data_IF_248222639557
#
_entry.id   IF_248222639557
#
_cell.length_a   1.000
_cell.length_b   1.000
_cell.length_c   1.000
_cell.angle_alpha   90.00
_cell.angle_beta   90.00
_cell.angle_gamma   90.00
#
_symmetry.space_group_name_H-M   'P 1'
#
loop_
_entity.id
_entity.type
_entity.pdbx_description
1 polymer ?
#
# COMPACT_ATOMS: atom_id res chain seq x y z
N UNK A 1 -23.87 -68.88 -39.02
CA UNK A 1 -22.97 -67.82 -38.33
C UNK A 1 -22.78 -66.81 -39.50
N UNK A 2 -22.77 -66.20 -40.62
CA UNK A 2 -23.36 -65.54 -41.28
C UNK A 2 -23.97 -64.26 -40.84
N UNK A 3 -25.15 -64.50 -40.66
CA UNK A 3 -26.34 -64.07 -40.45
C UNK A 3 -26.04 -63.45 -38.43
N UNK A 4 -25.60 -63.77 -37.68
CA UNK A 4 -25.07 -63.18 -36.41
C UNK A 4 -23.72 -62.13 -36.64
N UNK A 5 -22.66 -61.95 -37.94
CA UNK A 5 -21.79 -61.22 -38.25
C UNK A 5 -22.37 -60.18 -39.00
N UNK A 6 -23.62 -60.46 -39.46
CA UNK A 6 -24.38 -59.03 -40.22
C UNK A 6 -24.82 -58.51 -39.28
N UNK A 7 -25.71 -59.07 -38.78
CA UNK A 7 -26.37 -58.10 -37.47
C UNK A 7 -25.47 -57.80 -36.21
N UNK A 8 -24.34 -58.25 -36.06
CA UNK A 8 -22.85 -57.74 -35.39
C UNK A 8 -22.57 -56.37 -35.91
N UNK A 9 -22.62 -56.49 -37.78
CA UNK A 9 -22.10 -54.95 -38.38
C UNK A 9 -22.82 -53.87 -38.11
N UNK A 10 -24.02 -54.52 -38.81
CA UNK A 10 -25.46 -53.04 -38.36
C UNK A 10 -25.07 -52.67 -37.36
N UNK A 11 -25.27 -53.16 -36.21
CA UNK A 11 -25.20 -52.59 -34.30
C UNK A 11 -24.03 -52.20 -34.71
N UNK A 12 -22.67 -52.53 -34.91
CA UNK A 12 -21.27 -51.69 -35.15
C UNK A 12 -21.38 -50.43 -35.89
N UNK A 13 -22.32 -50.35 -37.15
CA UNK A 13 -22.38 -48.98 -37.59
C UNK A 13 -23.40 -48.30 -36.97
N UNK A 14 -24.66 -48.32 -36.43
CA UNK A 14 -25.30 -48.02 -35.61
C UNK A 14 -24.80 -47.31 -34.21
N UNK A 15 -23.91 -47.61 -33.64
CA UNK A 15 -23.21 -47.17 -32.67
C UNK A 15 -22.08 -46.55 -33.33
N UNK A 16 -21.86 -46.50 -34.68
CA UNK A 16 -20.03 -45.56 -35.23
C UNK A 16 -21.67 -44.20 -35.44
N UNK A 17 -22.27 -44.26 -35.65
CA UNK A 17 -23.52 -43.41 -36.51
C UNK A 17 -24.03 -42.63 -34.92
N UNK A 18 -24.32 -42.99 -34.09
CA UNK A 18 -24.52 -42.59 -32.77
C UNK A 18 -23.58 -41.84 -32.24
N UNK A 19 -22.11 -42.78 -31.87
CA UNK A 19 -21.05 -41.90 -31.60
C UNK A 19 -20.84 -40.63 -32.73
N UNK A 20 -20.67 -40.85 -33.52
CA UNK A 20 -20.23 -39.71 -34.42
C UNK A 20 -21.35 -38.35 -33.95
N UNK A 21 -22.28 -38.65 -34.07
CA UNK A 21 -23.74 -37.80 -33.94
C UNK A 21 -23.39 -36.99 -32.03
N UNK A 22 -23.13 -37.92 -31.28
CA UNK A 22 -22.91 -37.51 -29.78
C UNK A 22 -21.22 -36.36 -29.88
N UNK A 23 -20.41 -36.77 -30.70
CA UNK A 23 -19.17 -36.26 -31.19
C UNK A 23 -19.63 -34.31 -31.76
N UNK A 24 -20.41 -34.69 -32.68
CA UNK A 24 -20.66 -33.08 -33.13
C UNK A 24 -21.60 -32.64 -32.38
N UNK A 25 -22.54 -33.06 -31.47
CA UNK A 25 -23.22 -32.41 -30.35
C UNK A 25 -22.78 -32.09 -29.40
N UNK A 26 -21.41 -32.63 -28.76
CA UNK A 26 -19.98 -31.78 -27.95
C UNK A 26 -19.74 -31.11 -28.63
N UNK A 27 -19.09 -30.80 -29.94
CA UNK A 27 -18.40 -30.10 -30.52
C UNK A 27 -19.14 -28.58 -30.77
N UNK A 28 -20.42 -29.23 -31.20
CA UNK A 28 -21.08 -27.62 -31.06
C UNK A 28 -21.18 -27.32 -29.61
N UNK A 29 -21.93 -27.81 -28.74
CA UNK A 29 -22.44 -27.13 -27.24
C UNK A 29 -20.32 -26.63 -26.52
N UNK A 30 -18.99 -27.15 -27.08
CA UNK A 30 -17.67 -27.06 -26.83
C UNK A 30 -17.36 -25.41 -27.65
N UNK A 31 -17.85 -25.25 -28.85
CA UNK A 31 -17.71 -23.98 -29.41
C UNK A 31 -18.51 -22.90 -28.78
N UNK A 32 -20.22 -23.35 -28.47
CA UNK A 32 -20.99 -22.11 -28.09
C UNK A 32 -20.42 -21.86 -26.29
N UNK A 33 -19.67 -22.87 -25.70
CA UNK A 33 -19.33 -22.52 -24.27
C UNK A 33 -18.07 -21.47 -24.53
N UNK A 34 -16.84 -21.83 -25.52
CA UNK A 34 -15.83 -20.94 -26.06
C UNK A 34 -16.33 -19.74 -25.99
N UNK A 35 -17.22 -19.65 -27.10
CA UNK A 35 -17.89 -18.21 -27.43
C UNK A 35 -18.21 -17.92 -26.26
N UNK A 36 -18.88 -18.22 -25.38
CA UNK A 36 -19.37 -17.20 -23.93
C UNK A 36 -18.53 -17.28 -23.35
N UNK A 37 -17.33 -17.93 -23.13
CA UNK A 37 -16.87 -17.35 -22.25
C UNK A 37 -15.55 -16.40 -23.28
N UNK A 38 -15.33 -17.11 -24.22
CA UNK A 38 -14.31 -15.46 -24.57
C UNK A 38 -15.39 -13.68 -24.37
N UNK A 39 -16.41 -13.87 -24.69
CA UNK A 39 -17.97 -12.96 -24.57
C UNK A 39 -17.52 -12.44 -22.70
N UNK A 40 -17.44 -13.48 -22.27
CA UNK A 40 -17.09 -13.14 -21.08
C UNK A 40 -15.56 -12.41 -19.99
N UNK A 41 -14.56 -13.29 -21.05
CA UNK A 41 -13.25 -12.83 -20.90
C UNK A 41 -13.06 -11.42 -21.52
N UNK A 42 -13.84 -10.90 -22.91
CA UNK A 42 -13.79 -10.00 -23.49
C UNK A 42 -14.68 -8.27 -22.23
N UNK A 43 -15.55 -8.94 -22.08
CA UNK A 43 -16.57 -8.16 -20.82
C UNK A 43 -15.69 -7.76 -19.97
N UNK A 44 -15.04 -8.73 -19.34
CA UNK A 44 -14.16 -8.47 -17.55
C UNK A 44 -13.41 -7.75 -17.92
N UNK A 45 -12.43 -8.02 -19.41
CA UNK A 45 -11.37 -7.12 -20.00
C UNK A 45 -11.79 -5.74 -20.16
N UNK A 46 -12.95 -5.58 -20.62
CA UNK A 46 -13.07 -4.20 -20.84
C UNK A 46 -14.06 -3.56 -19.58
N UNK A 47 -14.44 -3.99 -18.61
CA UNK A 47 -15.16 -3.75 -17.90
C UNK A 47 -13.30 -3.38 -16.90
N UNK A 48 -12.53 -4.58 -16.64
CA UNK A 48 -11.38 -3.62 -16.07
C UNK A 48 -10.24 -2.48 -17.01
N UNK A 49 -10.98 -2.50 -18.38
CA UNK A 49 -10.38 -1.36 -19.34
C UNK A 49 -10.85 -0.24 -18.21
N UNK A 50 -12.29 -0.14 -18.02
CA UNK A 50 -12.93 0.78 -17.77
C UNK A 50 -12.29 1.10 -16.66
N UNK A 51 -12.47 0.33 -15.73
CA UNK A 51 -12.15 0.34 -14.35
C UNK A 51 -10.54 0.69 -14.14
N UNK A 52 -9.78 0.27 -14.78
CA UNK A 52 -8.27 1.05 -15.18
C UNK A 52 -8.14 2.40 -16.00
N UNK A 53 -9.08 2.72 -16.84
CA UNK A 53 -9.39 3.95 -17.11
C UNK A 53 -10.18 5.44 -16.65
N UNK A 54 -10.68 5.21 -15.24
CA UNK A 54 -10.43 6.19 -14.01
C UNK A 54 -8.87 6.52 -14.09
N UNK A 55 -8.79 7.51 -15.18
CA UNK A 55 -7.05 7.77 -15.37
C UNK A 55 -6.59 8.08 -13.90
N UNK A 56 -5.65 7.69 -13.10
CA UNK A 56 -5.07 7.63 -12.06
C UNK A 56 -3.98 8.93 -12.20
N UNK A 57 -4.49 10.17 -12.27
CA UNK A 57 -3.93 11.40 -13.14
C UNK A 57 -2.63 11.62 -11.62
N UNK A 58 -1.36 11.55 -12.11
CA UNK A 58 -0.23 11.48 -11.65
C UNK A 58 -0.63 13.05 -10.61
N UNK A 59 0.12 13.14 -9.38
CA UNK A 59 -0.02 14.48 -8.59
C UNK A 59 0.34 15.50 -9.23
N UNK A 60 1.34 15.49 -10.43
CA UNK A 60 1.49 16.10 -11.22
C UNK A 60 1.12 17.53 -12.03
N UNK A 61 0.08 15.73 -12.40
CA UNK A 61 -1.04 16.16 -13.36
C UNK A 61 -2.64 17.14 -12.65
N UNK A 62 -2.65 16.20 -11.75
CA UNK A 62 -3.93 16.95 -10.77
C UNK A 62 -3.38 18.55 -10.32
N UNK A 63 -2.12 18.59 -10.21
CA UNK A 63 -1.79 19.90 -9.84
C UNK A 63 -1.41 21.28 -11.04
N UNK A 64 -1.01 20.75 -12.27
CA UNK A 64 -0.93 21.31 -13.39
C UNK A 64 -2.91 21.60 -13.47
N UNK A 65 -3.23 20.77 -13.21
CA UNK A 65 -4.82 21.18 -13.62
C UNK A 65 -6.18 22.26 -13.05
N UNK A 66 -5.47 21.67 -11.58
CA UNK A 66 -5.85 22.65 -10.31
C UNK A 66 -5.27 23.79 -10.44
N UNK A 67 -3.62 24.07 -10.91
CA UNK A 67 -3.23 25.51 -10.95
C UNK A 67 -3.35 25.96 -12.27
N UNK A 68 -3.54 25.57 -13.73
CA UNK A 68 -3.89 26.16 -14.93
C UNK A 68 -5.01 26.28 -14.77
N UNK A 69 -6.17 25.73 -14.50
CA UNK A 69 -7.72 26.19 -14.43
C UNK A 69 -7.78 27.20 -13.28
N UNK A 70 -6.72 27.29 -12.04
CA UNK A 70 -7.27 28.27 -11.51
C UNK A 70 -6.00 29.26 -10.93
N UNK A 71 -5.50 29.38 -11.84
CA UNK A 71 -4.48 30.37 -11.55
C UNK A 71 -4.47 32.06 -11.11
N UNK A 72 -5.42 32.64 -12.45
CA UNK A 72 -6.29 34.11 -12.14
C UNK A 72 -6.79 33.98 -10.72
N UNK A 73 -7.62 33.04 -10.43
CA UNK A 73 -8.25 32.63 -9.04
C UNK A 73 -7.00 32.39 -7.85
N UNK A 74 -5.91 31.94 -8.29
CA UNK A 74 -4.83 32.18 -7.10
C UNK A 74 -4.69 33.34 -6.69
N UNK A 75 -4.35 34.04 -8.01
CA UNK A 75 -3.82 35.28 -8.20
C UNK A 75 -4.52 36.65 -7.33
N UNK A 76 -6.05 36.51 -7.65
CA UNK A 76 -6.57 37.14 -7.15
C UNK A 76 -7.13 36.52 -5.35
N UNK A 77 -6.87 35.71 -5.47
CA UNK A 77 -7.48 35.33 -3.83
C UNK A 77 -6.22 35.59 -3.19
N UNK A 78 -5.03 35.91 -3.49
CA UNK A 78 -3.72 36.29 -3.00
C UNK A 78 -3.90 37.37 -2.81
N UNK A 79 -4.65 38.30 -3.92
CA UNK A 79 -4.04 39.82 -3.41
C UNK A 79 -5.37 40.44 -2.68
N UNK A 80 -6.67 39.61 -2.65
CA UNK A 80 -7.68 40.07 -2.14
C UNK A 80 -7.45 39.66 -0.26
N UNK A 81 -7.34 38.53 -0.44
CA UNK A 81 -7.81 37.54 1.06
C UNK A 81 -6.14 37.06 1.46
N UNK A 82 -4.98 37.14 1.09
CA UNK A 82 -3.68 36.76 1.26
C UNK A 82 -3.37 35.38 1.23
N UNK A 83 -4.37 34.27 1.19
CA UNK A 83 -4.26 32.96 1.55
C UNK A 83 -4.94 32.34 -0.36
N UNK A 84 -4.29 31.14 -0.28
CA UNK A 84 -4.80 30.35 -1.04
C UNK A 84 -4.58 28.80 -0.56
N UNK A 85 -5.62 28.14 -0.62
CA UNK A 85 -5.88 26.51 -0.07
C UNK A 85 -5.85 25.93 -1.98
N UNK A 86 -4.95 24.75 -2.13
CA UNK A 86 -4.50 23.99 -3.30
C UNK A 86 -5.15 22.27 -1.87
N UNK A 87 -6.49 21.92 -2.33
CA UNK A 87 -6.79 20.88 -1.75
C UNK A 87 -6.34 19.57 -2.84
N UNK A 88 -5.33 18.70 -1.97
CA UNK A 88 -4.77 17.61 -3.05
C UNK A 88 -4.99 16.29 -1.69
N UNK A 89 -6.07 16.34 -1.31
CA UNK A 89 -6.45 14.91 -1.03
C UNK A 89 -6.96 13.96 -1.63
N UNK A 90 -7.29 13.61 -2.56
CA UNK A 90 -7.55 13.08 -4.28
C UNK A 90 -6.84 12.20 -4.44
N UNK A 91 -5.49 12.98 -4.56
CA UNK A 91 -4.59 12.26 -5.21
C UNK A 91 -4.16 11.10 -4.62
N UNK A 92 -3.79 9.83 -5.47
CA UNK A 92 -3.56 9.03 -4.70
C UNK A 92 -1.29 9.03 -5.31
N UNK A 93 -0.67 8.18 -4.30
CA UNK A 93 0.85 8.70 -4.33
C UNK A 93 1.62 7.62 -5.71
N UNK A 94 2.46 8.42 -6.20
CA UNK A 94 3.06 8.58 -7.69
C UNK A 94 3.84 7.05 -7.69
N UNK A 95 3.52 6.61 -8.35
CA UNK A 95 3.71 5.30 -8.53
C UNK A 95 4.84 5.80 -9.85
N UNK A 96 6.14 5.48 -9.81
CA UNK A 96 7.34 5.89 -10.79
C UNK A 96 7.12 5.26 -11.90
N UNK A 97 5.94 5.59 -13.09
CA UNK A 97 5.76 4.51 -14.02
C UNK A 97 6.50 5.65 -14.81
N UNK A 98 7.53 5.10 -15.57
CA UNK A 98 8.29 6.09 -17.13
C UNK A 98 7.32 6.59 -17.96
N UNK A 99 7.51 8.09 -17.94
CA UNK A 99 7.34 8.84 -19.07
C UNK A 99 7.75 10.20 -18.86
N UNK A 100 9.06 10.86 -18.82
CA UNK A 100 8.98 12.31 -19.00
C UNK A 100 9.30 12.39 -20.64
N UNK A 101 8.11 12.31 -21.21
CA UNK A 101 8.14 13.54 -22.70
C UNK A 101 7.70 14.86 -22.69
N UNK A 102 9.09 15.19 -22.24
CA UNK A 102 8.86 16.81 -22.52
C UNK A 102 9.36 17.74 -23.92
N UNK A 103 8.50 18.29 -24.50
CA UNK A 103 8.62 19.16 -25.64
C UNK A 103 10.14 19.99 -25.80
N UNK A 104 10.88 19.18 -26.53
CA UNK A 104 12.56 20.47 -26.57
C UNK A 104 12.04 21.31 -26.99
N UNK A 105 12.04 22.73 -26.09
CA UNK A 105 12.44 23.80 -26.97
C UNK A 105 13.81 24.57 -26.19
N UNK A 106 14.76 24.29 -27.12
CA UNK A 106 15.95 24.68 -27.28
C UNK A 106 16.61 25.61 -26.35
N UNK A 107 17.37 25.22 -25.37
CA UNK A 107 18.80 26.48 -24.25
C UNK A 107 18.26 26.71 -22.81
N UNK A 108 17.46 25.86 -22.34
CA UNK A 108 17.31 25.48 -21.05
C UNK A 108 16.97 24.51 -20.69
N UNK A 109 17.57 23.97 -19.18
CA UNK A 109 17.22 22.81 -19.08
C UNK A 109 15.80 22.94 -18.18
N UNK A 110 14.82 22.60 -18.77
CA UNK A 110 13.36 23.44 -18.42
C UNK A 110 12.94 22.68 -17.01
N UNK A 111 13.56 22.04 -16.63
CA UNK A 111 13.18 20.85 -15.33
C UNK A 111 14.39 21.21 -14.44
N UNK A 112 14.40 21.76 -13.12
CA UNK A 112 15.67 21.64 -12.31
C UNK A 112 15.91 19.94 -11.66
N UNK A 113 16.95 19.23 -11.68
CA UNK A 113 17.08 18.32 -11.07
C UNK A 113 16.56 18.21 -10.13
N UNK A 114 15.60 17.09 -9.39
CA UNK A 114 14.84 17.05 -7.90
C UNK A 114 15.54 16.08 -7.54
N UNK A 115 15.71 15.73 -6.20
CA UNK A 115 15.69 14.18 -5.44
C UNK A 115 14.67 13.68 -5.38
N UNK A 116 14.83 12.29 -5.80
CA UNK A 116 14.04 11.70 -5.79
C UNK A 116 13.08 11.42 -4.60
N UNK A 117 11.63 10.97 -5.22
CA UNK A 117 10.84 10.52 -4.09
C UNK A 117 11.21 9.57 -3.09
N UNK A 118 10.75 8.56 -1.98
CA UNK A 118 10.87 7.23 -1.62
C UNK A 118 9.87 6.25 -2.65
N UNK A 119 10.19 5.30 -2.42
CA UNK A 119 9.60 4.51 -3.60
C UNK A 119 8.09 4.00 -2.90
N UNK A 120 8.15 4.00 -1.66
CA UNK A 120 7.03 3.15 -0.98
C UNK A 120 7.09 4.09 0.27
N UNK A 121 5.48 5.01 0.77
CA UNK A 121 5.20 5.29 1.49
C UNK A 121 4.30 4.03 2.66
N UNK A 122 4.45 4.30 3.80
CA UNK A 122 3.71 3.51 4.68
C UNK A 122 2.09 3.75 4.68
N UNK A 123 1.16 5.07 4.76
CA UNK A 123 0.48 5.45 3.92
C UNK A 123 -0.58 4.11 3.13
N UNK A 124 0.45 4.03 1.90
CA UNK A 124 -0.06 3.23 1.04
C UNK A 124 -0.19 1.60 0.70
N UNK A 125 0.87 1.25 2.47
CA UNK A 125 0.42 0.09 3.35
C UNK A 125 -1.23 -0.19 3.89
N UNK A 126 -1.63 0.66 4.29
CA UNK A 126 -2.82 0.53 5.50
C UNK A 126 -3.81 1.33 5.05
N UNK A 127 -5.19 0.73 5.72
CA UNK A 127 -6.09 1.15 5.59
C UNK A 127 -6.54 2.35 6.11
N UNK A 128 -7.34 3.76 5.78
CA UNK A 128 -7.40 5.00 6.13
C UNK A 128 -9.27 4.91 6.54
N UNK A 129 -9.12 5.41 7.98
CA UNK A 129 -10.36 6.04 8.47
C UNK A 129 -10.54 6.97 8.83
N UNK A 130 -11.55 7.90 8.25
CA UNK A 130 -11.49 9.40 8.31
C UNK A 130 -12.15 9.61 9.68
N UNK A 131 -11.79 10.68 10.42
CA UNK A 131 -12.54 11.11 11.51
C UNK A 131 -12.94 12.33 11.93
N UNK A 132 -14.04 12.92 11.99
CA UNK A 132 -14.72 14.55 11.85
C UNK A 132 -14.03 14.96 13.46
N UNK A 133 -13.38 14.58 14.44
CA UNK A 133 -12.60 15.06 15.47
C UNK A 133 -11.35 14.34 15.76
N UNK A 134 -10.55 15.31 15.88
CA UNK A 134 -8.81 15.21 16.32
C UNK A 134 -8.49 14.08 17.23
N UNK A 135 -9.88 13.78 18.01
CA UNK A 135 -9.99 12.43 18.87
C UNK A 135 -10.31 11.39 18.36
N UNK A 136 -9.69 10.37 18.20
CA UNK A 136 -10.19 8.98 17.80
C UNK A 136 -10.26 7.83 18.82
N UNK A 137 -11.22 7.01 19.32
CA UNK A 137 -11.71 6.39 20.84
C UNK A 137 -12.16 5.15 19.99
N UNK A 138 -11.15 4.25 20.60
CA UNK A 138 -12.12 2.92 20.50
C UNK A 138 -11.38 1.97 21.68
N UNK A 139 -11.98 1.00 21.30
CA UNK A 139 -11.57 -0.01 22.96
C UNK A 139 -11.35 -1.63 22.92
N UNK A 140 -10.03 -1.90 23.56
CA UNK A 140 -9.16 -2.53 23.36
C UNK A 140 -8.85 -3.58 24.19
N UNK A 141 -9.61 -4.96 23.98
CA UNK A 141 -9.37 -5.98 24.57
C UNK A 141 -7.82 -6.04 25.22
N UNK A 142 -7.96 -6.48 26.71
CA UNK A 142 -6.86 -6.50 27.59
C UNK A 142 -6.49 -8.18 27.14
N UNK A 143 -4.61 -8.27 27.07
CA UNK A 143 -4.02 -9.59 27.01
C UNK A 143 -4.16 -10.21 28.01
N UNK A 144 -3.68 -11.48 27.94
CA UNK A 144 -3.63 -12.01 29.55
C UNK A 144 -4.84 -12.59 30.10
N UNK A 145 -6.31 -13.19 29.26
CA UNK A 145 -7.40 -13.42 30.43
C UNK A 145 -7.31 -14.76 30.24
N UNK A 146 -7.48 -15.49 31.25
CA UNK A 146 -7.23 -16.80 30.87
C UNK A 146 -8.84 -17.50 30.57
N UNK A 147 -8.79 -18.42 29.70
CA UNK A 147 -10.07 -19.00 29.20
C UNK A 147 -10.15 -20.17 30.29
N UNK A 148 -11.18 -20.05 30.80
CA UNK A 148 -11.89 -21.14 31.86
C UNK A 148 -12.91 -21.97 30.69
N UNK A 149 -12.62 -22.41 30.08
CA UNK A 149 -13.75 -22.95 29.28
C UNK A 149 -13.08 -24.19 28.70
N UNK A 150 -14.13 -25.56 29.30
CA UNK A 150 -13.31 -26.54 29.83
C UNK A 150 -14.40 -27.63 30.11
N UNK A 151 -14.22 -28.69 29.01
CA UNK A 151 -14.99 -30.17 29.76
C UNK A 151 -15.52 -30.23 30.55
N UNK A 152 -16.66 -30.43 30.79
CA UNK A 152 -17.29 -30.33 32.17
C UNK A 152 -17.95 -31.85 32.80
N UNK A 153 -17.48 -32.32 33.98
CA UNK A 153 -17.90 -33.33 34.70
C UNK A 153 -19.78 -33.06 34.95
N UNK A 154 -20.16 -34.12 34.93
CA UNK A 154 -21.90 -33.73 34.89
C UNK A 154 -21.98 -33.05 37.06
N UNK A 155 -22.24 -32.45 37.08
CA UNK A 155 -22.94 -31.89 38.53
C UNK A 155 -21.54 -30.86 39.01
N UNK A 156 -20.40 -30.30 37.94
CA UNK A 156 -19.54 -29.66 38.52
C UNK A 156 -19.86 -27.97 38.05
N UNK A 157 -19.79 -27.16 38.72
CA UNK A 157 -19.41 -25.90 38.15
C UNK A 157 -19.36 -25.62 37.39
N UNK A 158 -19.20 -24.77 36.06
CA UNK A 158 -18.89 -23.86 34.72
C UNK A 158 -17.61 -23.28 35.29
N UNK A 159 -16.61 -22.86 34.58
CA UNK A 159 -15.82 -21.92 34.86
C UNK A 159 -16.32 -20.58 34.27
N UNK A 160 -15.89 -19.91 34.95
CA UNK A 160 -16.60 -18.45 34.09
C UNK A 160 -15.46 -17.58 33.59
N UNK A 161 -15.19 -17.30 32.24
CA UNK A 161 -14.81 -15.76 31.51
C UNK A 161 -14.68 -15.08 31.80
N UNK A 162 -13.71 -13.86 32.63
CA UNK A 162 -14.11 -12.53 32.38
C UNK A 162 -13.36 -12.10 31.22
N UNK A 163 -13.73 -11.07 30.55
CA UNK A 163 -13.32 -9.97 29.36
C UNK A 163 -13.58 -8.74 29.90
N UNK A 164 -11.96 -7.93 30.04
CA UNK A 164 -12.07 -6.79 30.51
C UNK A 164 -11.59 -6.04 28.95
N UNK A 165 -12.30 -4.63 28.86
CA UNK A 165 -11.85 -3.78 27.77
C UNK A 165 -11.37 -2.59 28.02
N UNK A 166 -10.16 -1.79 27.48
CA UNK A 166 -9.46 -0.69 28.31
C UNK A 166 -9.90 0.83 26.89
N UNK A 167 -10.31 1.75 26.95
CA UNK A 167 -10.58 2.55 26.39
C UNK A 167 -9.36 3.18 26.05
N UNK A 168 -8.35 3.78 24.29
CA UNK A 168 -7.66 4.16 24.30
C UNK A 168 -7.89 5.62 23.04
N UNK A 169 -7.36 5.85 23.62
CA UNK A 169 -7.78 7.48 22.98
C UNK A 169 -6.03 7.69 21.61
N UNK A 170 -6.33 8.06 20.64
CA UNK A 170 -5.70 8.14 19.57
C UNK A 170 -5.75 10.00 19.36
N UNK A 171 -5.04 10.74 19.57
CA UNK A 171 -5.18 12.31 19.43
C UNK A 171 -4.00 12.72 18.14
N UNK A 172 -4.99 12.79 17.11
CA UNK A 172 -4.56 13.46 15.92
C UNK A 172 -3.61 14.59 16.08
N UNK A 173 -2.30 14.73 15.57
CA UNK A 173 -1.50 15.46 15.40
C UNK A 173 -1.57 16.31 13.90
N UNK A 174 -1.31 17.48 13.77
CA UNK A 174 -0.62 18.65 12.71
C UNK A 174 0.86 18.03 11.92
N UNK A 175 0.72 16.73 11.06
CA UNK A 175 2.13 17.14 10.29
C UNK A 175 2.27 18.08 9.42
N UNK A 176 2.57 19.20 9.69
CA UNK A 176 3.22 20.44 8.79
C UNK A 176 4.72 20.76 8.28
N UNK A 177 4.83 21.23 7.26
CA UNK A 177 6.20 22.22 6.95
C UNK A 177 5.57 23.05 6.26
N UNK A 178 6.63 24.28 5.75
CA UNK A 178 6.86 25.29 4.63
C UNK A 178 7.90 25.72 4.27
N UNK A 179 7.45 26.43 3.16
CA UNK A 179 8.56 26.79 2.59
C UNK A 179 7.99 28.13 1.77
N UNK A 180 9.54 29.33 2.51
CA UNK A 180 9.23 30.87 1.59
C UNK A 180 9.74 30.90 0.15
N UNK A 181 9.56 31.47 -0.42
CA UNK A 181 9.89 31.87 -1.83
C UNK A 181 9.58 33.76 -2.65
N UNK A 182 10.17 33.97 -3.34
CA UNK A 182 10.14 35.23 -3.87
C UNK A 182 8.78 35.58 -5.15
N UNK A 183 7.77 36.51 -4.56
CA UNK A 183 7.07 36.68 -5.57
C UNK A 183 6.93 36.99 -7.37
N UNK A 184 8.89 37.10 -7.35
CA UNK A 184 9.34 37.21 -8.73
C UNK A 184 9.41 35.38 -9.21
N UNK A 185 9.50 34.49 -8.37
CA UNK A 185 9.38 32.64 -8.84
C UNK A 185 7.83 32.19 -8.91
N UNK A 186 6.94 33.44 -8.68
CA UNK A 186 5.28 33.00 -8.94
C UNK A 186 5.14 33.41 -10.36
N UNK A 187 5.70 34.24 -11.00
CA UNK A 187 5.52 34.46 -12.25
C UNK A 187 6.26 33.29 -13.42
N UNK A 188 7.39 32.49 -12.64
CA UNK A 188 7.49 31.66 -13.07
C UNK A 188 6.53 29.80 -13.06
N UNK A 189 5.44 30.01 -14.05
CA UNK A 189 4.36 28.93 -13.94
C UNK A 189 5.27 27.46 -13.48
N UNK A 190 6.04 27.36 -14.40
CA UNK A 190 6.47 26.12 -14.37
C UNK A 190 7.44 25.22 -13.33
N UNK A 191 7.90 26.32 -12.24
CA UNK A 191 8.53 26.11 -11.27
C UNK A 191 7.38 25.89 -9.86
N UNK A 192 6.02 26.83 -10.03
CA UNK A 192 5.15 26.57 -9.45
C UNK A 192 4.61 25.23 -9.41
N UNK A 193 4.09 25.13 -10.40
CA UNK A 193 3.50 23.84 -10.91
C UNK A 193 4.08 22.48 -10.64
N UNK A 194 4.93 22.39 -10.90
CA UNK A 194 5.63 21.06 -11.05
C UNK A 194 6.81 20.89 -9.64
N UNK A 195 7.88 22.11 -9.02
CA UNK A 195 8.94 21.95 -8.98
C UNK A 195 8.52 22.18 -7.17
N UNK A 196 8.19 23.14 -7.20
CA UNK A 196 7.83 23.38 -5.61
C UNK A 196 6.34 22.61 -4.63
N UNK A 197 5.89 22.35 -5.65
CA UNK A 197 4.69 21.26 -4.62
C UNK A 197 5.16 19.81 -4.58
N UNK A 198 6.00 19.37 -5.46
CA UNK A 198 6.79 18.30 -5.85
C UNK A 198 7.72 18.15 -4.22
N UNK A 199 8.45 18.99 -4.35
CA UNK A 199 9.73 18.85 -3.30
C UNK A 199 8.83 18.72 -1.47
N UNK A 200 7.94 19.81 -1.48
CA UNK A 200 7.23 19.78 -0.35
C UNK A 200 5.98 18.53 -0.24
N UNK A 201 5.71 18.13 -1.07
CA UNK A 201 5.11 16.58 -1.20
C UNK A 201 5.98 15.48 -0.66
N UNK A 202 7.39 15.22 -1.22
CA UNK A 202 8.45 14.68 -1.20
C UNK A 202 8.57 14.64 0.58
N UNK A 203 9.19 15.66 0.93
CA UNK A 203 9.64 16.29 1.97
C UNK A 203 8.84 15.96 3.75
N UNK A 204 7.54 16.02 3.02
CA UNK A 204 6.30 15.81 3.68
C UNK A 204 5.91 14.36 4.02
N UNK A 205 6.05 13.49 3.29
CA UNK A 205 5.60 12.11 2.98
C UNK A 205 7.17 11.31 3.59
N UNK A 206 8.15 12.08 3.65
CA UNK A 206 9.68 11.44 3.99
C UNK A 206 9.13 11.57 5.67
N UNK A 207 8.87 12.73 6.23
CA UNK A 207 8.02 13.23 7.54
C UNK A 207 7.38 12.12 8.06
N UNK A 208 6.11 11.68 7.37
CA UNK A 208 5.22 10.89 7.62
C UNK A 208 5.76 9.66 8.11
N UNK A 209 5.99 9.12 6.51
CA UNK A 209 7.12 7.99 6.98
C UNK A 209 7.98 7.52 7.89
N UNK A 210 8.55 8.21 8.38
CA UNK A 210 9.38 8.32 9.87
C UNK A 210 8.84 8.34 11.14
N UNK A 211 7.78 9.70 11.04
CA UNK A 211 6.31 9.16 12.31
C UNK A 211 6.06 8.28 12.46
N UNK A 212 5.25 7.75 11.16
CA UNK A 212 4.53 6.27 11.33
C UNK A 212 5.43 5.15 11.41
N UNK A 213 6.08 4.62 11.08
CA UNK A 213 7.13 3.75 11.73
C UNK A 213 7.93 3.82 12.93
N UNK A 214 7.92 5.13 13.44
CA UNK A 214 8.80 5.46 14.59
C UNK A 214 7.39 4.46 16.07
N UNK A 215 6.29 5.54 15.21
CA UNK A 215 5.05 4.96 16.63
C UNK A 215 4.86 3.66 16.45
N UNK A 216 4.87 3.01 15.00
CA UNK A 216 4.46 2.03 14.93
C UNK A 216 5.50 0.37 15.72
N UNK A 217 6.90 0.86 15.20
CA UNK A 217 7.89 0.12 15.89
C UNK A 217 7.73 0.36 17.17
N UNK A 218 7.93 1.17 17.51
CA UNK A 218 7.63 1.51 19.12
C UNK A 218 6.65 0.87 20.46
N UNK A 219 5.16 0.50 19.15
CA UNK A 219 3.85 0.17 20.06
C UNK A 219 4.16 -1.57 20.12
N UNK A 220 4.56 -1.51 18.67
CA UNK A 220 4.66 -2.95 18.53
C UNK A 220 5.61 -4.16 19.64
N UNK A 221 4.84 -5.24 19.20
CA UNK A 221 5.61 -6.32 20.67
C UNK A 221 6.95 -7.02 19.78
N UNK A 222 7.86 -6.53 21.01
CA UNK A 222 9.59 -7.08 20.48
C UNK A 222 9.58 -8.69 20.37
N UNK A 223 9.71 -9.13 19.41
CA UNK A 223 9.78 -10.75 19.30
C UNK A 223 11.02 -10.99 20.12
N UNK A 224 11.05 -11.88 20.92
CA UNK A 224 12.43 -13.20 21.42
C UNK A 224 13.03 -13.44 20.48
N UNK A 225 14.48 -13.49 20.23
CA UNK A 225 15.18 -13.71 19.76
C UNK A 225 15.25 -15.59 19.24
N UNK A 226 14.92 -15.69 17.80
CA UNK A 226 15.55 -16.62 17.47
C UNK A 226 16.81 -17.60 17.40
N UNK A 227 17.17 -18.69 17.80
CA UNK A 227 17.87 -19.32 17.74
C UNK A 227 18.91 -19.18 16.41
N UNK A 228 18.05 -19.14 15.38
CA UNK A 228 18.81 -18.47 14.16
C UNK A 228 19.74 -17.59 14.13
N UNK A 229 20.66 -17.60 12.96
CA UNK A 229 21.34 -16.71 13.16
C UNK A 229 21.83 -16.33 11.55
N UNK A 230 20.87 -16.59 10.52
CA UNK A 230 20.19 -16.30 9.35
C UNK A 230 19.18 -15.52 9.05
N UNK A 231 19.51 -14.36 8.49
CA UNK A 231 17.99 -13.64 8.46
C UNK A 231 17.18 -14.12 7.57
N UNK A 232 17.00 -15.02 6.76
CA UNK A 232 16.21 -15.76 6.22
C UNK A 232 15.10 -16.54 7.14
N UNK A 233 15.93 -17.64 7.56
CA UNK A 233 15.21 -18.36 8.50
C UNK A 233 14.52 -17.42 9.99
N UNK A 234 15.54 -16.54 10.57
CA UNK A 234 14.70 -15.50 11.33
C UNK A 234 13.67 -15.09 11.01
N UNK A 235 13.55 -14.87 9.65
CA UNK A 235 11.61 -13.79 9.33
C UNK A 235 11.60 -15.06 9.21
N UNK A 236 11.60 -16.10 8.54
CA UNK A 236 10.32 -17.44 8.63
C UNK A 236 10.13 -17.49 10.49
N UNK A 237 11.15 -17.64 11.32
CA UNK A 237 10.57 -17.58 12.93
C UNK A 237 9.33 -16.58 13.14
N UNK A 238 9.99 -15.39 12.65
CA UNK A 238 8.74 -14.35 13.44
C UNK A 238 7.63 -14.11 12.50
N UNK A 239 7.41 -14.68 11.39
CA UNK A 239 6.43 -14.58 10.51
C UNK A 239 5.46 -16.34 10.96
N UNK A 240 6.30 -17.24 11.75
CA UNK A 240 5.76 -17.79 12.07
C UNK A 240 4.86 -17.96 13.76
N UNK A 241 5.76 -16.84 14.65
CA UNK A 241 5.18 -16.37 16.11
C UNK A 241 3.96 -15.48 15.63
N UNK A 242 3.90 -14.19 14.58
CA UNK A 242 2.92 -13.86 14.09
C UNK A 242 1.62 -14.90 13.91
N UNK A 243 1.78 -15.83 13.02
CA UNK A 243 0.95 -17.04 12.68
C UNK A 243 0.48 -17.89 13.87
N UNK A 244 1.08 -18.10 15.09
CA UNK A 244 0.88 -18.49 16.07
C UNK A 244 0.13 -18.04 16.82
N UNK A 245 0.33 -16.66 16.92
CA UNK A 245 -0.64 -15.66 17.51
C UNK A 245 -2.04 -15.42 17.35
N UNK A 246 -2.43 -16.17 15.91
CA UNK A 246 -3.44 -16.13 15.34
C UNK A 246 -3.53 -14.97 14.67
N UNK A 247 -2.51 -13.81 13.98
CA UNK A 247 -2.78 -12.80 13.23
C UNK A 247 -2.04 -13.38 11.80
N UNK A 248 -2.84 -12.03 10.87
CA UNK A 248 -2.15 -12.38 9.56
C UNK A 248 -0.99 -11.27 9.21
N UNK A 249 0.17 -12.01 8.80
CA UNK A 249 1.71 -11.44 8.41
C UNK A 249 0.51 -10.87 7.22
N UNK A 250 0.55 -9.29 6.95
CA UNK A 250 0.13 -9.16 5.64
C UNK A 250 1.64 -8.31 4.76
N UNK A 251 2.06 -7.93 5.84
CA UNK A 251 3.60 -7.56 5.28
C UNK A 251 4.78 -7.75 6.03
N UNK A 252 6.40 -7.51 5.54
CA UNK A 252 7.38 -7.81 6.42
C UNK A 252 8.18 -6.44 5.77
N UNK A 253 8.08 -5.85 6.86
CA UNK A 253 8.87 -4.18 5.90
C UNK A 253 10.19 -4.19 6.65
N UNK A 254 11.77 -4.04 5.89
CA UNK A 254 12.89 -4.11 6.02
C UNK A 254 13.31 -3.05 5.16
N UNK A 255 14.25 -2.33 5.56
CA UNK A 255 15.62 -1.63 4.80
C UNK A 255 15.90 -2.24 3.52
N UNK A 256 16.54 -1.51 2.76
CA UNK A 256 16.91 -1.80 1.26
C UNK A 256 18.33 -2.46 1.37
N UNK A 257 18.76 -1.98 2.52
CA UNK A 257 20.36 -2.91 2.66
C UNK A 257 19.54 -4.45 3.04
N UNK A 258 18.70 -4.80 3.66
CA UNK A 258 18.31 -6.18 4.58
C UNK A 258 18.16 -6.76 3.21
N UNK A 259 17.34 -6.36 2.83
CA UNK A 259 16.84 -6.58 1.28
C UNK A 259 17.60 -7.29 0.63
N UNK A 260 18.85 -6.27 0.38
CA UNK A 260 19.96 -7.21 -0.83
C UNK A 260 20.53 -7.82 -0.05
N UNK A 261 20.51 -8.37 1.72
CA UNK A 261 20.96 -9.56 2.60
C UNK A 261 19.90 -10.70 2.04
N UNK A 262 19.05 -10.03 2.56
CA UNK A 262 17.59 -11.40 1.81
C UNK A 262 18.24 -12.37 0.60
N UNK A 263 18.11 -10.87 -0.67
CA UNK A 263 18.36 -11.39 -1.72
C UNK A 263 19.44 -12.65 -2.08
N UNK A 264 20.89 -12.22 -1.08
CA UNK A 264 21.87 -12.27 -1.46
C UNK A 264 22.10 -14.22 -1.02
N UNK A 265 21.11 -13.96 0.23
CA UNK A 265 21.12 -15.41 1.23
C UNK A 265 20.23 -15.91 0.55
N UNK A 266 19.10 -15.94 -0.41
CA UNK A 266 18.20 -16.64 -1.28
C UNK A 266 18.85 -17.02 -2.23
N UNK A 267 19.62 -16.63 -3.11
CA UNK A 267 20.37 -16.70 -4.09
C UNK A 267 21.37 -17.96 -4.22
N UNK A 268 22.26 -17.89 -2.64
CA UNK A 268 23.43 -19.03 -2.17
C UNK A 268 22.65 -19.90 -1.39
N UNK A 269 21.52 -20.11 -1.36
CA UNK A 269 20.81 -21.27 -0.62
C UNK A 269 19.87 -22.00 -1.81
N UNK A 270 20.42 -21.50 -3.18
CA UNK A 270 19.86 -22.19 -4.32
C UNK A 270 18.25 -21.66 -4.38
N UNK A 271 17.41 -21.33 -4.06
CA UNK A 271 16.19 -20.75 -3.90
C UNK A 271 15.84 -20.07 -5.05
N UNK A 272 15.36 -20.56 -6.42
CA UNK A 272 15.19 -20.46 -7.87
C UNK A 272 13.67 -19.92 -7.75
N UNK A 273 13.51 -19.19 -8.35
CA UNK A 273 11.84 -18.60 -8.68
C UNK A 273 10.86 -19.97 -8.63
N UNK A 274 9.93 -19.90 -7.78
CA UNK A 274 8.96 -20.84 -8.11
C UNK A 274 9.28 -22.24 -7.04
N UNK A 275 10.10 -22.64 -6.34
CA UNK A 275 10.57 -23.64 -5.45
C UNK A 275 10.02 -23.14 -3.85
N UNK A 276 8.83 -23.67 -3.48
CA UNK A 276 8.60 -23.78 -2.04
C UNK A 276 8.03 -22.58 -1.06
N UNK A 277 8.30 -21.94 -0.04
CA UNK A 277 7.91 -21.31 0.47
C UNK A 277 8.58 -19.66 0.60
N UNK A 278 9.62 -19.81 -0.23
CA UNK A 278 10.47 -18.99 -0.08
C UNK A 278 10.22 -18.23 -2.08
N UNK A 279 9.60 -17.12 -2.50
CA UNK A 279 9.26 -16.65 -3.78
C UNK A 279 10.26 -15.90 -4.13
N UNK A 280 11.11 -15.65 -5.27
CA UNK A 280 11.81 -14.54 -5.86
C UNK A 280 11.31 -13.81 -6.85
N UNK A 281 10.54 -13.13 -7.27
CA UNK A 281 9.98 -12.46 -7.87
C UNK A 281 10.49 -11.88 -9.30
N UNK A 282 10.63 -11.79 -10.48
CA UNK A 282 11.71 -11.09 -11.50
C UNK A 282 11.99 -10.01 -11.18
N UNK A 283 10.81 -9.12 -10.51
CA UNK A 283 11.10 -8.06 -10.38
C UNK A 283 11.97 -7.73 -8.82
N UNK A 284 12.92 -8.88 -8.82
CA UNK A 284 13.86 -8.14 -7.51
C UNK A 284 12.69 -8.71 -5.71
N UNK A 285 11.24 -8.49 -6.02
CA UNK A 285 10.50 -8.63 -4.97
C UNK A 285 10.89 -10.37 -4.26
N UNK A 286 10.76 -10.64 -2.75
CA UNK A 286 10.59 -11.61 -1.70
C UNK A 286 9.17 -11.63 -1.37
N UNK A 287 8.87 -13.54 -1.42
CA UNK A 287 7.54 -13.23 -0.80
C UNK A 287 8.10 -14.96 0.45
N UNK A 288 7.82 -14.53 1.76
CA UNK A 288 8.11 -15.54 2.15
C UNK A 288 6.42 -16.09 2.81
N UNK A 289 6.37 -17.97 2.72
CA UNK A 289 5.52 -18.28 3.43
C UNK A 289 4.10 -17.53 2.55
N UNK A 290 4.17 -16.91 1.96
CA UNK A 290 2.92 -15.88 1.34
C UNK A 290 3.24 -14.36 1.56
N UNK A 291 3.86 -14.25 2.87
CA UNK A 291 3.85 -13.04 3.39
C UNK A 291 5.06 -12.04 2.57
N UNK A 292 4.61 -10.69 1.37
CA UNK A 292 5.53 -10.42 0.70
C UNK A 292 6.29 -9.36 1.86
N UNK A 293 7.48 -9.07 1.46
CA UNK A 293 8.71 -8.64 1.86
C UNK A 293 9.00 -7.22 1.05
N UNK A 294 8.87 -6.22 1.68
CA UNK A 294 8.52 -4.74 1.28
C UNK A 294 9.87 -4.10 1.75
N UNK A 295 10.62 -3.70 0.85
CA UNK A 295 11.82 -2.79 1.05
C UNK A 295 11.57 -1.29 0.85
N UNK A 296 11.86 -0.84 2.20
CA UNK A 296 11.97 1.05 2.32
C UNK A 296 12.56 1.74 3.23
N UNK A 297 12.90 2.79 2.43
CA UNK A 297 14.48 3.50 3.01
C UNK A 297 13.98 4.29 4.19
N UNK A 298 12.98 4.28 5.18
CA UNK A 298 12.69 4.73 5.94
C UNK A 298 12.58 3.43 7.06
N UNK A 299 12.96 2.37 6.83
CA UNK A 299 13.06 1.36 7.85
C UNK A 299 14.25 1.67 7.86
N UNK A 300 14.60 1.11 9.54
CA UNK A 300 15.96 0.71 10.31
C UNK A 300 16.74 -0.18 9.78
N UNK A 301 18.00 -0.13 9.68
CA UNK A 301 19.03 -1.22 9.28
C UNK A 301 18.57 -2.11 10.37
N UNK A 302 18.65 -3.72 9.98
CA UNK A 302 19.22 -4.45 10.75
C UNK A 302 17.54 -5.10 11.81
N UNK A 303 16.51 -4.59 11.21
CA UNK A 303 15.42 -4.81 11.71
C UNK A 303 14.37 -4.99 10.85
N UNK A 304 13.26 -5.88 11.08
CA UNK A 304 11.84 -6.06 10.61
C UNK A 304 10.52 -5.60 11.06
N UNK A 305 10.05 -4.93 10.24
CA UNK A 305 8.54 -4.94 11.16
C UNK A 305 7.26 -5.39 10.19
N UNK A 306 6.71 -6.23 11.22
CA UNK A 306 5.83 -7.57 10.65
C UNK A 306 4.55 -6.96 11.26
N UNK A 307 3.23 -6.79 10.28
CA UNK A 307 2.59 -6.66 10.93
C UNK A 307 0.80 -7.40 10.29
N UNK A 308 -0.01 -7.17 10.45
CA UNK A 308 -1.42 -7.73 10.50
C UNK A 308 -2.56 -6.12 10.10
N UNK A 309 -2.41 -6.08 8.65
CA UNK A 309 -2.80 -5.29 8.08
C UNK A 309 -4.52 -4.79 8.36
N UNK A 310 -5.51 -5.73 9.08
CA UNK A 310 -6.27 -5.10 10.01
C UNK A 310 -6.56 -4.66 11.47
N UNK A 311 -5.42 -4.64 11.78
CA UNK A 311 -5.25 -3.97 13.11
C UNK A 311 -4.36 -2.72 13.17
N UNK A 312 -4.28 -2.20 11.75
CA UNK A 312 -3.37 -1.23 11.68
C UNK A 312 -4.15 -0.11 10.64
N UNK A 313 -4.66 0.79 11.25
CA UNK A 313 -5.16 2.47 10.91
C UNK A 313 -4.53 3.23 11.05
N UNK A 314 -4.49 4.24 9.59
CA UNK A 314 -4.22 5.70 9.29
C UNK A 314 -5.72 6.50 9.71
N UNK A 315 -5.80 7.34 10.71
CA UNK A 315 -6.89 8.29 11.26
C UNK A 315 -6.80 9.09 10.60
N UNK A 316 -7.76 10.16 9.56
CA UNK A 316 -7.27 11.13 8.90
C UNK A 316 -8.47 12.18 9.63
N UNK A 317 -8.25 13.37 9.97
CA UNK A 317 -9.26 14.33 10.13
C UNK A 317 -8.71 15.47 8.54
N UNK A 318 -8.36 15.91 8.33
CA UNK A 318 -8.16 16.53 7.30
C UNK A 318 -7.16 15.82 5.86
N UNK A 319 -7.33 15.61 4.93
CA UNK A 319 -6.23 15.61 3.62
C UNK A 319 -5.07 16.34 4.02
N UNK A 320 -4.62 15.88 2.88
CA UNK A 320 -3.12 16.51 2.62
C UNK A 320 -3.56 17.79 1.64
N UNK A 321 -2.92 19.38 2.67
CA UNK A 321 -3.11 20.39 1.34
C UNK A 321 -2.20 21.02 1.26
N UNK A 322 -2.17 22.24 0.31
CA UNK A 322 -1.01 23.20 0.64
C UNK A 322 -1.25 24.47 0.26
N UNK A 323 -1.06 25.10 1.47
CA UNK A 323 -1.70 27.00 1.15
C UNK A 323 -0.26 27.85 1.36
N UNK A 324 -0.62 28.81 0.33
CA UNK A 324 0.05 29.68 -0.11
C UNK A 324 -0.58 31.06 0.61
N UNK A 325 0.41 31.69 1.29
CA UNK A 325 0.05 33.24 1.89
C UNK A 325 1.04 34.24 1.82
N UNK A 326 0.64 35.35 1.55
CA UNK A 326 1.49 36.76 1.85
C UNK A 326 1.59 37.31 3.11
N UNK A 327 1.08 36.76 4.13
CA UNK A 327 0.54 37.18 5.41
C UNK A 327 1.77 36.84 6.65
N UNK A 328 2.31 36.08 6.41
CA UNK A 328 3.48 35.21 7.59
C UNK A 328 5.04 36.40 7.38
N UNK A 329 4.76 36.59 8.63
CA UNK A 329 5.85 37.72 9.20
C UNK A 329 6.45 38.97 8.49
N UNK A 330 7.48 39.00 7.97
CA UNK A 330 7.79 40.39 6.97
C UNK A 330 8.15 40.20 5.46
N UNK A 331 6.79 38.54 4.95
CA UNK A 331 6.42 38.80 3.57
C UNK A 331 6.85 39.53 2.69
N UNK A 332 4.91 40.63 3.59
CA UNK A 332 4.36 41.88 2.63
C UNK A 332 5.85 42.48 2.40
N UNK A 333 6.47 42.84 3.48
CA UNK A 333 7.69 44.32 3.12
C UNK A 333 8.74 43.52 1.95
N UNK A 334 9.33 41.92 2.27
CA UNK A 334 10.21 41.58 1.28
C UNK A 334 9.95 40.69 0.10
N UNK A 335 8.35 40.97 -0.03
CA UNK A 335 7.90 40.37 -1.71
C UNK A 335 8.23 39.39 -1.47
N UNK A 336 7.68 38.17 -0.28
CA UNK A 336 7.76 36.79 -0.51
C UNK A 336 6.39 36.41 -0.27
N UNK A 337 6.37 34.87 -0.93
CA UNK A 337 5.44 33.86 -0.48
C UNK A 337 5.84 32.78 0.28
N UNK A 338 4.82 32.55 1.47
CA UNK A 338 5.13 31.14 2.16
C UNK A 338 4.48 30.04 1.56
N UNK A 339 4.53 28.86 1.06
CA UNK A 339 3.58 27.91 0.81
C UNK A 339 3.95 26.67 2.45
N UNK A 340 2.77 26.37 2.59
CA UNK A 340 2.33 25.51 3.72
C UNK A 340 2.01 24.02 3.34
N UNK A 341 2.21 23.44 3.90
CA UNK A 341 1.87 21.67 3.23
C UNK A 341 1.56 21.68 4.67
N UNK A 342 0.58 20.49 4.88
CA UNK A 342 -0.42 20.23 5.92
C UNK A 342 -1.10 18.66 6.11
N UNK A 343 -1.04 18.03 6.82
CA UNK A 343 -2.27 17.08 7.06
C UNK A 343 -2.30 16.94 8.80
N UNK A 344 -3.95 16.38 8.88
CA UNK A 344 -4.09 16.40 10.37
C UNK A 344 -4.50 14.89 10.26
N UNK A 345 -3.51 14.46 10.64
CA UNK A 345 -3.78 12.47 10.69
C UNK A 345 -3.06 12.44 12.01
N UNK A 346 -2.82 11.16 12.32
CA UNK A 346 -2.03 9.88 13.01
C UNK A 346 -2.46 8.40 12.52
N UNK A 347 -1.46 7.29 13.11
CA UNK A 347 -1.32 6.46 13.08
C UNK A 347 -1.65 5.12 14.38
N UNK A 348 -2.53 4.41 14.03
CA UNK A 348 -3.24 3.71 15.04
C UNK A 348 -2.87 2.19 15.11
N UNK A 349 -2.20 1.56 16.02
CA UNK A 349 -2.08 0.21 15.91
C UNK A 349 -3.06 -0.54 17.18
N UNK A 350 -4.07 -0.90 16.88
CA UNK A 350 -5.07 -1.69 17.58
C UNK A 350 -4.83 -2.22 18.50
N UNK A 351 -4.44 -3.19 18.02
CA UNK A 351 -3.78 -4.19 19.08
C UNK A 351 -2.02 -4.60 18.92
N UNK A 352 -1.25 -4.06 20.10
CA UNK A 352 0.44 -4.23 20.31
C UNK A 352 0.63 -5.92 19.87
N UNK A 353 0.12 -6.37 20.06
CA UNK A 353 0.36 -8.07 19.73
C UNK A 353 0.19 -8.03 17.99
N UNK A 354 -0.38 -7.73 17.08
CA UNK A 354 -0.70 -7.52 15.69
C UNK A 354 0.78 -7.90 14.87
N UNK A 355 1.49 -6.67 15.99
CA UNK A 355 2.40 -5.85 15.22
C UNK A 355 3.77 -6.46 15.56
N UNK A 356 4.75 -7.31 15.19
CA UNK A 356 6.29 -7.56 15.61
C UNK A 356 7.20 -6.57 15.11
N UNK A 357 8.04 -5.95 15.99
CA UNK A 357 9.41 -5.19 15.45
C UNK A 357 10.66 -5.92 16.28
N UNK A 358 11.47 -6.52 15.17
CA UNK A 358 12.44 -7.49 15.80
C UNK A 358 13.53 -7.31 15.26
N UNK A 359 14.87 -7.78 15.40
CA UNK A 359 15.94 -7.80 14.97
C UNK A 359 16.09 -9.01 13.78
N UNK A 360 16.79 -8.40 12.60
CA UNK A 360 17.39 -9.33 11.72
C UNK A 360 19.20 -9.29 11.73
N UNK A 361 19.32 -10.34 11.31
CA UNK A 361 21.10 -9.99 11.14
C UNK A 361 21.76 -10.03 12.39
N UNK A 362 22.15 -11.16 13.40
CA UNK A 362 23.27 -11.16 14.32
C UNK A 362 23.27 -10.72 15.73
N UNK A 363 23.72 -12.26 15.59
CA UNK A 363 25.12 -11.54 17.17
C UNK A 363 25.76 -12.35 17.06
#
# INVERSE_FOLDING_TARGET
MENLINEMAENLKGFQANAEAQIKEVSAQVTVVKDELQKQIDGQLASQKKAAKKEVKFMDEVILEKLDGNFDAMEKSLKNNGKYRLDLSDVKTMTLSGNLTGDAQASYAPNPAIQPAQSINFRDLIPTVRSESGLYVYYRENSGLTNNIAAQTEGSDKGENNYSLTEVKVVNDYLAGFSTFSKQMLKSLPFMTQTLPRMLQRDFFKAENAAFFSTVSGAATGSTTTAETNDLLQLVDYIANQKQANFVASFALVSETQMARLLKATIAAGYYAGAGSVIVNPNGGITIWGVPVVAASWVTDDKVLIFDNSYLERVEVEGLAIEFSYENGENFQKNLVTARIECYEDINLMLTTSAIFADLGNV
#
